data_IF_011832239268
#
_entry.id   IF_011832239268
#
_cell.length_a   1.000
_cell.length_b   1.000
_cell.length_c   1.000
_cell.angle_alpha   90.00
_cell.angle_beta   90.00
_cell.angle_gamma   90.00
#
_symmetry.space_group_name_H-M   'P 1'
#
loop_
_entity.id
_entity.type
_entity.pdbx_description
1 polymer ?
#
# COMPACT_ATOMS: atom_id res chain seq x y z
N UNK A 1 -15.20 8.56 -52.71
CA UNK A 1 -15.02 9.75 -51.77
C UNK A 1 -16.70 10.03 -50.81
N UNK A 2 -17.85 9.73 -51.61
CA UNK A 2 -18.94 9.91 -50.73
C UNK A 2 -19.63 9.23 -49.49
N UNK A 3 -18.60 7.97 -49.04
CA UNK A 3 -18.71 7.29 -47.94
C UNK A 3 -18.11 7.50 -46.59
N UNK A 4 -16.99 8.72 -46.91
CA UNK A 4 -16.36 9.28 -45.76
C UNK A 4 -16.91 10.30 -45.21
N UNK A 5 -17.83 10.84 -45.68
CA UNK A 5 -18.83 12.60 -45.19
C UNK A 5 -19.97 12.38 -44.44
N UNK A 6 -20.26 10.13 -44.37
CA UNK A 6 -21.38 10.06 -43.50
C UNK A 6 -20.85 9.71 -42.33
N UNK A 7 -19.91 9.75 -41.76
CA UNK A 7 -19.18 9.25 -40.46
C UNK A 7 -18.62 10.24 -40.14
N UNK A 8 -18.58 11.59 -40.39
CA UNK A 8 -17.97 12.86 -39.79
C UNK A 8 -19.56 13.34 -39.38
N UNK A 9 -20.88 13.26 -39.50
CA UNK A 9 -22.16 14.33 -39.00
C UNK A 9 -22.54 13.07 -37.43
N UNK A 10 -21.81 11.72 -37.48
CA UNK A 10 -22.13 11.16 -36.03
C UNK A 10 -21.43 12.01 -34.58
N UNK A 11 -20.68 12.81 -35.09
CA UNK A 11 -19.74 13.47 -33.60
C UNK A 11 -21.06 14.52 -33.22
N UNK A 12 -22.06 14.67 -33.34
CA UNK A 12 -22.79 15.77 -32.63
C UNK A 12 -24.29 15.48 -32.29
N UNK A 13 -24.85 14.34 -31.90
CA UNK A 13 -25.66 14.25 -31.39
C UNK A 13 -25.64 15.07 -29.25
N UNK A 14 -25.79 16.28 -29.47
CA UNK A 14 -26.72 16.97 -27.98
C UNK A 14 -26.29 16.51 -26.86
N UNK A 15 -25.90 17.50 -25.99
CA UNK A 15 -26.20 17.21 -24.37
C UNK A 15 -27.26 17.91 -24.09
N UNK A 16 -28.55 17.32 -23.79
CA UNK A 16 -29.91 18.14 -23.25
C UNK A 16 -29.63 18.32 -22.03
N UNK A 17 -29.96 19.12 -21.47
CA UNK A 17 -30.33 18.94 -20.04
C UNK A 17 -30.10 17.94 -19.03
N UNK A 18 -28.66 17.76 -19.12
CA UNK A 18 -27.70 16.46 -18.33
C UNK A 18 -26.58 17.38 -17.69
N UNK A 19 -26.75 18.46 -17.44
CA UNK A 19 -25.28 19.18 -16.92
C UNK A 19 -24.72 19.22 -15.39
N UNK A 20 -25.77 18.53 -14.53
CA UNK A 20 -25.40 18.07 -13.21
C UNK A 20 -25.10 16.56 -13.26
N UNK A 21 -25.10 15.47 -14.30
CA UNK A 21 -24.81 14.54 -14.29
C UNK A 21 -23.07 14.50 -14.37
N UNK A 22 -22.32 15.75 -15.15
CA UNK A 22 -21.08 15.59 -15.45
C UNK A 22 -20.36 16.23 -14.58
N UNK A 23 -20.89 16.74 -13.37
CA UNK A 23 -20.46 16.87 -12.27
C UNK A 23 -20.41 16.20 -11.08
N UNK A 24 -21.00 15.50 -11.06
CA UNK A 24 -21.10 14.76 -10.32
C UNK A 24 -20.06 13.48 -10.34
N UNK A 25 -19.76 12.82 -11.83
CA UNK A 25 -19.22 11.94 -12.34
C UNK A 25 -17.89 11.44 -11.91
N UNK A 26 -17.00 13.16 -12.14
CA UNK A 26 -15.36 12.27 -11.45
C UNK A 26 -15.55 12.48 -9.82
N UNK A 27 -16.30 13.04 -9.18
CA UNK A 27 -16.37 12.79 -7.60
C UNK A 27 -17.15 11.68 -7.44
N UNK A 28 -17.64 10.68 -7.84
CA UNK A 28 -18.17 9.35 -7.53
C UNK A 28 -17.31 8.34 -7.94
N UNK A 29 -16.73 8.49 -8.87
CA UNK A 29 -15.37 7.95 -9.17
C UNK A 29 -14.12 8.15 -7.91
N UNK A 30 -13.89 9.19 -7.84
CA UNK A 30 -12.66 9.58 -6.70
C UNK A 30 -13.57 8.87 -5.72
N UNK A 31 -14.72 9.10 -4.90
CA UNK A 31 -15.18 8.26 -4.11
C UNK A 31 -15.24 6.78 -3.91
N UNK A 32 -15.32 5.99 -5.32
CA UNK A 32 -14.90 4.57 -5.35
C UNK A 32 -14.08 4.80 -5.69
N UNK A 33 -12.97 4.99 -6.05
CA UNK A 33 -11.59 4.55 -6.21
C UNK A 33 -10.73 4.86 -4.14
N UNK A 34 -11.12 5.69 -3.47
CA UNK A 34 -10.41 6.26 -2.14
C UNK A 34 -11.34 4.77 -1.61
N UNK A 35 -12.81 4.74 -1.67
CA UNK A 35 -13.52 3.10 -0.80
C UNK A 35 -12.35 1.84 -0.94
N UNK A 36 -11.95 1.79 -2.01
CA UNK A 36 -11.38 0.42 -2.46
C UNK A 36 -9.65 0.87 -2.29
N UNK A 37 -9.18 1.86 -1.82
CA UNK A 37 -7.59 1.98 -2.06
C UNK A 37 -7.44 2.41 0.17
N UNK A 38 -8.75 2.44 0.41
CA UNK A 38 -8.25 3.11 1.85
C UNK A 38 -8.42 2.25 2.86
N UNK A 39 -8.90 1.08 2.37
CA UNK A 39 -8.55 -0.11 3.45
C UNK A 39 -7.23 -0.62 3.14
N UNK A 40 -6.74 -0.81 1.96
CA UNK A 40 -5.47 -1.24 1.83
C UNK A 40 -4.55 -0.43 2.15
N UNK A 41 -4.38 0.68 1.75
CA UNK A 41 -3.41 2.14 3.14
C UNK A 41 -3.56 1.68 3.97
N UNK A 42 -4.91 2.04 4.86
CA UNK A 42 -4.88 1.24 6.72
C UNK A 42 -4.10 0.29 7.21
N UNK A 43 -4.81 -0.68 5.68
CA UNK A 43 -4.05 -2.03 6.62
C UNK A 43 -2.38 -2.39 5.66
N UNK A 44 -1.77 -1.36 5.27
CA UNK A 44 -0.28 -1.82 4.67
C UNK A 44 0.57 -0.74 5.77
N UNK A 45 -0.29 0.60 6.45
CA UNK A 45 0.12 1.01 7.87
C UNK A 45 0.27 -0.11 8.71
N UNK A 46 -0.19 -1.10 8.89
CA UNK A 46 -0.23 -2.26 10.53
C UNK A 46 1.16 -2.74 10.09
N UNK A 47 2.39 -2.68 10.24
CA UNK A 47 3.41 -3.56 10.48
C UNK A 47 3.85 -2.83 11.91
N UNK A 48 3.78 -3.78 12.76
CA UNK A 48 4.82 -4.40 14.22
C UNK A 48 5.92 -4.15 14.37
N UNK A 49 6.69 -4.50 13.19
CA UNK A 49 8.10 -4.57 13.35
C UNK A 49 8.79 -3.18 12.87
N UNK A 50 8.05 -2.76 11.94
CA UNK A 50 8.72 -1.43 11.49
C UNK A 50 8.12 -0.23 12.82
N UNK A 51 7.44 -0.73 13.33
CA UNK A 51 6.85 0.23 14.70
C UNK A 51 8.06 0.18 15.51
N UNK A 52 7.87 -1.50 15.82
CA UNK A 52 8.81 -1.87 16.98
C UNK A 52 10.38 -1.39 17.04
N UNK A 53 10.74 -1.11 15.49
CA UNK A 53 12.00 -0.83 15.49
C UNK A 53 12.59 0.76 15.41
N UNK A 54 11.40 1.40 14.89
CA UNK A 54 11.02 3.23 15.32
C UNK A 54 11.30 3.49 16.99
N UNK A 55 10.45 2.67 17.38
CA UNK A 55 10.50 2.72 19.00
C UNK A 55 11.38 2.73 19.22
N UNK A 56 12.34 1.49 19.36
CA UNK A 56 13.71 1.09 19.41
C UNK A 56 14.93 2.10 19.13
N UNK A 57 14.77 2.74 18.19
CA UNK A 57 15.45 3.96 17.59
C UNK A 57 15.21 5.01 18.18
N UNK A 58 14.10 5.46 18.84
CA UNK A 58 13.50 6.85 19.26
C UNK A 58 14.19 6.61 21.34
N UNK A 59 14.15 5.46 21.47
CA UNK A 59 14.17 5.17 22.73
C UNK A 59 15.72 5.27 23.38
N UNK A 60 16.31 5.09 22.58
CA UNK A 60 18.19 5.63 21.99
C UNK A 60 18.14 6.78 21.83
N UNK A 61 17.59 7.78 21.51
CA UNK A 61 17.78 8.93 20.73
C UNK A 61 18.27 9.02 19.58
N UNK A 62 18.54 7.72 18.76
CA UNK A 62 19.75 7.97 17.68
C UNK A 62 18.92 8.25 16.26
N UNK A 63 18.75 9.57 16.35
CA UNK A 63 17.99 10.41 15.10
C UNK A 63 19.04 9.79 13.70
N UNK A 64 20.23 9.75 14.02
CA UNK A 64 20.87 9.55 12.57
C UNK A 64 20.57 8.12 12.03
N UNK A 65 20.70 7.09 13.18
CA UNK A 65 20.00 6.11 12.35
C UNK A 65 18.41 6.25 12.10
N UNK A 66 17.44 6.72 12.76
CA UNK A 66 16.12 6.61 12.64
C UNK A 66 16.10 7.74 11.03
N UNK A 67 16.54 8.44 10.55
CA UNK A 67 16.72 8.99 9.34
C UNK A 67 17.12 7.87 8.41
N UNK A 68 17.85 6.98 8.35
CA UNK A 68 19.15 6.34 7.62
C UNK A 68 17.95 5.16 7.70
N UNK A 69 17.10 4.49 8.99
CA UNK A 69 16.26 3.63 8.45
C UNK A 69 15.22 3.94 7.88
N UNK A 70 14.42 5.48 7.83
CA UNK A 70 13.37 6.09 7.06
C UNK A 70 13.92 6.31 5.47
N UNK A 71 15.07 6.89 5.80
CA UNK A 71 15.68 6.83 3.98
C UNK A 71 15.59 5.52 3.32
N UNK A 72 16.39 4.33 3.82
CA UNK A 72 15.90 3.13 3.64
C UNK A 72 14.45 2.44 3.06
N UNK A 73 13.78 2.84 4.34
CA UNK A 73 12.02 2.84 3.92
C UNK A 73 11.43 3.48 2.47
N UNK A 74 11.89 4.53 2.88
CA UNK A 74 11.15 5.58 1.60
C UNK A 74 11.98 5.06 0.22
N UNK A 75 12.97 4.54 -0.09
CA UNK A 75 13.64 3.74 -0.85
C UNK A 75 12.84 2.72 -1.41
N UNK A 76 12.39 1.43 -0.70
CA UNK A 76 11.68 0.50 -0.83
C UNK A 76 10.17 0.91 -0.96
N UNK A 77 9.34 1.85 -0.24
CA UNK A 77 8.10 2.65 -0.69
C UNK A 77 8.25 2.93 -2.03
N UNK A 78 9.35 3.73 -2.54
CA UNK A 78 9.09 4.00 -4.46
C UNK A 78 9.46 3.01 -4.79
N UNK A 79 10.11 1.58 -4.75
CA UNK A 79 10.17 0.61 -5.36
C UNK A 79 9.08 -0.08 -5.84
N UNK A 80 8.02 -0.10 -4.76
CA UNK A 80 6.99 -0.73 -4.64
C UNK A 80 5.70 -0.06 -5.36
N UNK A 81 6.21 1.18 -5.17
CA UNK A 81 5.12 2.05 -6.21
C UNK A 81 5.75 1.59 -7.45
N UNK A 82 6.80 1.91 -7.77
CA UNK A 82 6.96 1.54 -9.27
C UNK A 82 6.89 0.05 -10.12
N UNK A 83 6.98 -0.90 -9.12
CA UNK A 83 5.85 -2.51 -9.28
C UNK A 83 4.85 -2.40 -9.33
N UNK A 84 3.78 -1.58 -8.35
CA UNK A 84 2.50 -1.48 -8.59
C UNK A 84 2.27 -0.36 -9.89
N UNK A 85 2.81 0.09 -10.38
CA UNK A 85 2.96 1.11 -11.79
C UNK A 85 2.76 0.41 -12.72
N UNK A 86 3.76 -0.60 -12.87
CA UNK A 86 4.45 -1.67 -13.60
C UNK A 86 3.38 -2.99 -13.73
N UNK A 87 2.29 -2.99 -12.88
CA UNK A 87 1.90 -4.29 -12.97
C UNK A 87 0.45 -3.44 -13.64
N UNK A 88 0.30 -2.65 -13.02
CA UNK A 88 -1.32 -1.87 -13.87
C UNK A 88 -0.72 -1.51 -15.47
N UNK A 89 0.36 -1.64 -15.61
CA UNK A 89 0.85 -1.47 -17.37
C UNK A 89 0.57 -2.64 -17.78
N UNK A 90 1.24 -3.59 -17.62
CA UNK A 90 1.55 -4.59 -18.14
C UNK A 90 0.55 -5.49 -18.14
N UNK A 91 -0.87 -4.62 -17.46
CA UNK A 91 -2.02 -6.16 -17.48
C UNK A 91 -2.67 -6.82 -19.00
N UNK A 92 -2.57 -5.67 -19.96
CA UNK A 92 -3.08 -5.11 -21.03
C UNK A 92 -2.07 -6.21 -21.99
N UNK A 93 -0.50 -5.73 -21.90
CA UNK A 93 0.39 -5.85 -22.81
C UNK A 93 1.09 -7.53 -22.68
N UNK A 94 1.52 -8.19 -21.41
CA UNK A 94 1.73 -9.64 -20.92
C UNK A 94 0.72 -10.45 -20.76
N UNK A 95 -0.31 -10.09 -20.56
CA UNK A 95 -1.37 -10.70 -21.05
C UNK A 95 -1.98 -11.26 -22.14
N UNK A 96 -1.83 -10.23 -23.42
CA UNK A 96 -1.87 -10.26 -24.62
C UNK A 96 -0.40 -11.19 -25.27
N UNK A 97 0.40 -11.11 -24.82
CA UNK A 97 1.45 -11.36 -25.32
C UNK A 97 2.10 -12.96 -25.02
N UNK A 98 1.47 -13.47 -23.72
CA UNK A 98 1.67 -14.69 -23.02
C UNK A 98 0.04 -15.70 -23.38
N UNK A 99 -0.77 -14.72 -24.30
CA UNK A 99 -2.38 -15.61 -24.51
C UNK A 99 -3.14 -15.73 -23.19
N UNK A 100 -2.55 -15.21 -22.15
CA UNK A 100 -3.75 -15.21 -21.01
C UNK A 100 -4.67 -14.10 -21.08
N UNK A 101 -5.90 -14.06 -19.97
CA UNK A 101 -6.70 -13.44 -20.19
C UNK A 101 -6.04 -12.42 -18.87
N UNK A 102 -6.10 -11.06 -19.01
CA UNK A 102 -5.94 -9.95 -17.75
C UNK A 102 -6.73 -10.07 -16.98
N UNK A 103 -7.57 -10.92 -16.44
CA UNK A 103 -8.16 -11.34 -15.59
C UNK A 103 -7.50 -12.36 -15.20
N UNK A 104 -6.63 -13.25 -15.37
CA UNK A 104 -5.64 -14.32 -14.70
C UNK A 104 -4.62 -13.81 -13.46
N UNK A 105 -4.18 -12.41 -13.77
CA UNK A 105 -3.36 -11.69 -12.68
C UNK A 105 -4.44 -11.33 -11.59
N UNK A 106 -5.36 -11.45 -11.52
CA UNK A 106 -6.49 -10.60 -10.76
C UNK A 106 -6.68 -12.22 -10.12
N UNK A 107 -7.19 -13.02 -10.40
CA UNK A 107 -7.52 -14.52 -9.74
C UNK A 107 -6.12 -14.88 -8.99
N UNK A 108 -4.78 -14.41 -9.75
CA UNK A 108 -3.84 -15.06 -9.08
C UNK A 108 -3.07 -14.05 -7.31
N UNK A 109 -3.17 -13.22 -7.66
CA UNK A 109 -2.85 -12.52 -6.97
C UNK A 109 -4.25 -12.79 -5.67
N UNK A 110 -5.61 -12.45 -5.73
CA UNK A 110 -6.63 -13.08 -5.31
C UNK A 110 -6.20 -14.48 -4.32
N UNK A 111 -6.18 -15.68 -5.06
CA UNK A 111 -5.32 -16.54 -4.59
C UNK A 111 -4.41 -16.82 -3.66
N UNK A 112 -3.08 -15.93 -4.09
CA UNK A 112 -2.20 -15.41 -2.81
C UNK A 112 -2.63 -14.67 -2.16
N UNK A 113 -3.27 -13.85 -2.12
CA UNK A 113 -4.08 -13.22 -0.97
C UNK A 113 -4.80 -14.04 0.01
N UNK A 114 -5.45 -14.76 -0.48
CA UNK A 114 -6.21 -15.61 0.33
C UNK A 114 -5.32 -16.40 0.60
N UNK A 115 -4.76 -17.47 0.37
CA UNK A 115 -3.19 -18.37 0.86
C UNK A 115 -2.59 -17.67 2.07
N UNK A 116 -2.52 -16.67 1.88
CA UNK A 116 -1.66 -15.74 3.10
C UNK A 116 -1.95 -15.11 4.05
N UNK A 117 -4.02 -14.75 4.20
CA UNK A 117 -4.75 -14.49 4.84
C UNK A 117 -4.73 -15.77 5.60
N UNK A 118 -5.42 -17.03 5.02
CA UNK A 118 -5.30 -18.23 5.61
C UNK A 118 -4.37 -19.11 6.28
N UNK A 119 -3.24 -18.81 6.09
CA UNK A 119 -1.65 -18.78 6.70
C UNK A 119 -1.40 -18.16 7.77
N UNK A 120 -2.02 -16.60 8.06
CA UNK A 120 -1.64 -16.17 8.74
C UNK A 120 -2.53 -16.12 10.32
N UNK A 121 -3.56 -16.97 10.46
CA UNK A 121 -4.56 -17.66 11.17
C UNK A 121 -4.12 -19.01 11.79
N UNK A 122 -3.08 -19.87 10.86
CA UNK A 122 -2.77 -20.72 11.30
C UNK A 122 -0.78 -21.07 11.66
N UNK A 123 -0.22 -19.62 11.11
CA UNK A 123 0.96 -19.47 12.04
C UNK A 123 1.10 -19.01 13.09
N UNK A 124 1.78 -19.42 14.45
CA UNK A 124 1.41 -18.98 15.71
C UNK A 124 2.39 -17.78 15.84
N UNK A 125 2.24 -17.10 16.65
CA UNK A 125 3.34 -15.87 16.96
C UNK A 125 4.88 -16.08 17.02
N UNK A 126 5.34 -15.96 16.22
CA UNK A 126 7.01 -15.78 16.49
C UNK A 126 7.48 -15.50 17.82
N UNK A 127 7.68 -16.27 19.07
CA UNK A 127 8.45 -15.30 20.07
C UNK A 127 9.84 -14.85 19.26
N UNK A 128 9.64 -13.61 19.33
CA UNK A 128 10.54 -12.87 18.72
C UNK A 128 11.65 -12.81 19.89
N UNK A 129 12.98 -13.60 19.24
CA UNK A 129 14.39 -13.55 20.38
C UNK A 129 14.46 -11.97 20.09
N UNK A 130 14.92 -11.49 21.46
CA UNK A 130 15.43 -10.23 21.82
C UNK A 130 16.55 -10.35 21.47
N UNK A 131 16.78 -8.97 20.22
CA UNK A 131 18.34 -8.98 19.75
C UNK A 131 19.64 -9.00 20.64
N UNK A 132 20.33 -9.98 20.50
CA UNK A 132 21.48 -10.36 21.66
C UNK A 132 22.27 -9.10 21.22
N UNK A 133 22.91 -8.72 22.11
CA UNK A 133 24.43 -7.84 22.00
C UNK A 133 24.76 -6.21 21.29
N UNK A 134 24.86 -5.71 22.15
CA UNK A 134 25.18 -4.13 21.48
C UNK A 134 27.07 -4.03 20.28
N UNK A 135 26.54 -3.75 19.09
CA UNK A 135 26.94 -3.64 18.21
C UNK A 135 26.20 -2.53 17.54
N UNK A 136 27.23 -1.15 17.80
CA UNK A 136 26.50 0.31 16.68
C UNK A 136 26.63 -0.22 15.55
N UNK A 137 25.26 -0.22 14.37
CA UNK A 137 25.66 -0.13 12.91
C UNK A 137 25.56 1.16 12.87
N UNK A 138 27.05 1.27 11.53
CA UNK A 138 26.80 2.83 10.51
C UNK A 138 25.43 3.01 10.00
N UNK A 139 25.47 4.22 9.77
CA UNK A 139 24.07 4.93 9.00
C UNK A 139 23.92 4.06 7.49
N UNK A 140 24.70 3.49 7.15
CA UNK A 140 24.45 2.58 5.72
C UNK A 140 23.79 1.29 6.20
N UNK A 141 23.84 1.00 6.99
CA UNK A 141 23.46 0.08 7.54
C UNK A 141 21.75 -0.19 8.35
N UNK A 142 21.65 0.85 8.66
CA UNK A 142 20.40 1.39 9.32
C UNK A 142 19.41 1.66 7.98
N UNK A 143 20.25 2.40 6.94
CA UNK A 143 19.52 2.53 5.06
C UNK A 143 19.17 1.02 4.89
N UNK A 144 19.78 -0.22 4.90
CA UNK A 144 19.65 -1.58 4.69
C UNK A 144 18.64 -1.90 5.95
N UNK A 145 18.56 -1.79 6.61
CA UNK A 145 17.47 -2.47 7.57
C UNK A 145 16.41 -1.39 7.44
N UNK A 146 16.42 -0.32 7.02
CA UNK A 146 14.69 0.06 6.72
C UNK A 146 14.03 -0.50 5.49
N UNK A 147 15.23 -0.29 4.30
CA UNK A 147 14.63 -1.19 3.25
C UNK A 147 14.46 -2.42 3.57
N UNK A 148 14.91 -3.58 3.95
CA UNK A 148 14.75 -5.14 3.74
C UNK A 148 13.76 -4.97 4.77
N UNK A 149 13.23 -4.56 6.40
CA UNK A 149 12.85 -4.39 6.94
C UNK A 149 11.03 -4.19 6.07
N UNK A 150 10.55 -3.03 5.40
CA UNK A 150 9.85 -3.06 4.65
C UNK A 150 9.84 -3.69 3.91
N UNK A 151 10.43 -4.12 2.52
CA UNK A 151 10.02 -5.04 1.34
C UNK A 151 9.65 -6.22 2.08
N UNK A 152 10.35 -6.98 3.52
CA UNK A 152 10.03 -8.43 4.20
C UNK A 152 8.64 -8.22 4.71
N UNK A 153 8.09 -6.91 4.84
CA UNK A 153 6.74 -6.63 5.21
C UNK A 153 6.03 -6.62 4.08
N UNK A 154 5.88 -8.23 3.74
CA UNK A 154 5.00 -8.45 2.40
C UNK A 154 4.09 -8.52 2.19
N UNK A 155 3.26 -8.47 3.60
CA UNK A 155 2.04 -8.08 3.99
C UNK A 155 1.85 -6.85 3.31
N UNK A 156 2.11 -5.96 3.86
CA UNK A 156 1.94 -3.95 3.59
C UNK A 156 2.65 -4.07 2.45
N UNK A 157 3.43 -4.50 1.45
CA UNK A 157 4.07 -4.58 0.42
C UNK A 157 2.97 -4.82 -0.79
N UNK A 158 2.67 -6.00 -0.43
CA UNK A 158 1.45 -6.60 -1.32
C UNK A 158 0.54 -5.39 -1.31
N UNK A 159 -0.25 -5.11 -0.05
CA UNK A 159 -1.15 -4.42 -0.16
C UNK A 159 -0.94 -2.58 -1.00
N UNK A 160 -0.20 -2.64 -0.69
CA UNK A 160 -0.02 -1.01 -1.38
C UNK A 160 0.49 -1.34 -2.70
N UNK A 161 1.15 -2.10 -3.22
CA UNK A 161 1.18 -2.64 -4.73
C UNK A 161 0.08 -2.91 -5.35
N UNK A 162 -1.26 -3.24 -4.68
CA UNK A 162 -2.41 -3.52 -5.52
C UNK A 162 -3.30 -2.12 -5.22
N UNK A 163 -2.86 -1.43 -4.35
CA UNK A 163 -3.61 0.27 -4.07
C UNK A 163 -3.07 0.85 -5.21
N UNK A 164 -1.78 0.90 -5.41
CA UNK A 164 -0.99 1.58 -6.29
C UNK A 164 -1.73 1.15 -8.14
N UNK A 165 -1.29 -0.58 -8.24
CA UNK A 165 -2.10 -0.48 -8.89
C UNK A 165 -3.59 -0.26 -9.15
N UNK A 166 -4.75 -0.73 -8.52
CA UNK A 166 -5.98 0.12 -8.62
C UNK A 166 -5.81 1.15 -9.08
N UNK A 167 -5.17 2.66 -8.19
CA UNK A 167 -5.11 3.66 -8.65
C UNK A 167 -4.64 4.27 -10.41
N UNK A 168 -3.63 2.91 -10.70
CA UNK A 168 -2.87 3.56 -11.82
C UNK A 168 -3.76 3.11 -13.52
N UNK A 169 -4.66 1.57 -12.72
CA UNK A 169 -5.72 1.35 -14.08
C UNK A 169 -6.90 2.14 -13.77
N UNK A 170 -7.48 3.24 -12.86
CA UNK A 170 -8.83 4.25 -12.88
C UNK A 170 -8.18 5.31 -14.06
N UNK A 171 -9.50 5.43 -14.48
CA UNK A 171 -9.84 6.72 -15.35
C UNK A 171 -9.35 8.20 -14.59
N UNK A 172 -8.98 8.08 -13.33
CA UNK A 172 -8.82 9.51 -12.86
C UNK A 172 -7.46 10.24 -12.89
N UNK A 173 -7.54 11.87 -13.42
CA UNK A 173 -6.32 12.54 -13.92
C UNK A 173 -5.07 11.92 -13.17
N UNK A 174 -4.14 12.66 -14.35
CA UNK A 174 -2.51 12.04 -13.78
C UNK A 174 -2.42 12.81 -12.21
N UNK A 175 -2.88 14.21 -12.01
CA UNK A 175 -2.54 14.75 -10.68
C UNK A 175 -2.77 14.16 -9.42
N UNK A 176 -4.16 13.58 -9.70
CA UNK A 176 -5.55 12.58 -8.84
C UNK A 176 -3.95 11.63 -8.43
N UNK A 177 -4.13 10.59 -10.03
CA UNK A 177 -2.91 9.37 -9.00
C UNK A 177 -1.45 9.67 -8.18
N UNK A 178 -0.94 10.42 -9.06
CA UNK A 178 0.18 11.26 -7.37
C UNK A 178 -0.29 11.67 -6.29
N UNK A 179 -1.02 12.26 -6.33
CA UNK A 179 -1.83 12.70 -4.78
C UNK A 179 -2.26 11.15 -3.79
N UNK A 180 -3.08 10.30 -5.12
CA UNK A 180 -3.33 9.08 -4.28
C UNK A 180 -2.01 8.39 -3.94
N UNK A 181 -1.30 8.06 -4.98
CA UNK A 181 0.10 6.81 -4.53
C UNK A 181 0.55 7.99 -3.18
N UNK A 182 0.81 9.22 -3.39
CA UNK A 182 1.58 9.55 -2.11
C UNK A 182 0.96 9.54 -0.72
N UNK A 183 -0.87 9.14 -0.66
CA UNK A 183 -1.51 9.14 -0.01
C UNK A 183 -1.16 7.72 0.67
N UNK A 184 -1.38 6.76 0.31
CA UNK A 184 -0.84 5.32 0.13
C UNK A 184 0.53 4.96 0.95
N UNK A 185 1.66 5.68 -0.21
CA UNK A 185 3.34 5.56 0.64
C UNK A 185 2.76 6.39 2.46
N UNK A 186 2.03 7.57 2.08
CA UNK A 186 2.13 8.06 3.66
C UNK A 186 1.58 7.00 4.60
N UNK A 187 0.33 6.04 4.74
CA UNK A 187 -0.04 5.22 4.87
C UNK A 187 0.90 4.05 5.74
N UNK A 188 1.77 3.43 4.38
CA UNK A 188 2.93 2.75 4.68
C UNK A 188 3.73 3.06 5.45
N UNK A 189 4.42 4.27 5.32
CA UNK A 189 5.69 4.63 5.98
C UNK A 189 5.14 5.27 7.37
N UNK A 190 3.79 5.21 7.80
CA UNK A 190 2.64 5.82 8.93
C UNK A 190 3.78 5.15 10.09
N UNK A 191 3.95 3.63 10.55
CA UNK A 191 4.99 3.01 11.36
C UNK A 191 6.28 3.41 11.68
N UNK A 192 6.42 4.60 10.94
CA UNK A 192 7.68 5.08 11.12
C UNK A 192 7.76 6.73 11.65
N UNK A 193 6.93 7.73 10.43
CA UNK A 193 6.57 9.11 10.69
C UNK A 193 5.67 9.37 11.99
N UNK A 194 4.45 8.61 12.33
CA UNK A 194 3.83 8.68 13.48
C UNK A 194 4.60 8.73 14.88
N UNK A 195 5.24 7.70 14.95
CA UNK A 195 6.09 7.49 16.20
C UNK A 195 7.42 8.83 16.17
N UNK A 196 7.57 9.38 15.06
CA UNK A 196 8.50 10.52 14.73
C UNK A 196 8.04 11.67 15.47
N UNK A 197 7.20 12.02 14.69
CA UNK A 197 6.13 13.03 14.84
C UNK A 197 5.63 12.97 16.26
N UNK A 198 5.17 12.34 17.07
CA UNK A 198 4.68 12.14 18.23
C UNK A 198 6.27 12.45 19.26
N UNK A 199 7.02 11.85 18.70
CA UNK A 199 8.30 12.26 19.52
C UNK A 199 8.91 13.82 19.43
N UNK A 200 8.59 14.20 18.26
CA UNK A 200 9.25 15.59 17.66
C UNK A 200 8.08 16.49 18.25
N UNK A 201 7.37 16.06 19.10
CA UNK A 201 6.04 17.44 19.31
C UNK A 201 6.05 17.22 20.87
N UNK A 202 5.68 15.50 21.64
CA UNK A 202 5.68 15.25 23.35
C UNK A 202 6.58 14.07 23.44
N UNK A 203 8.07 14.30 23.52
CA UNK A 203 8.79 13.46 23.52
C UNK A 203 8.64 12.55 25.40
N UNK A 204 8.29 13.40 26.33
CA UNK A 204 7.95 13.08 27.40
C UNK A 204 6.40 12.26 27.58
N UNK A 205 5.77 12.16 26.25
CA UNK A 205 4.15 11.79 26.28
C UNK A 205 4.23 10.19 25.22
N UNK A 206 5.20 10.55 24.46
CA UNK A 206 5.57 9.41 23.32
C UNK A 206 5.59 8.20 23.79
N UNK A 207 6.32 7.44 25.02
CA UNK A 207 6.38 6.62 25.63
C UNK A 207 5.26 5.85 26.24
N UNK A 208 4.45 6.82 26.90
CA UNK A 208 3.20 6.99 27.27
C UNK A 208 2.17 6.10 26.05
N UNK A 209 2.11 7.43 25.11
CA UNK A 209 1.27 7.08 24.18
C UNK A 209 1.68 6.03 23.15
N UNK A 210 2.92 5.33 22.94
CA UNK A 210 2.94 4.33 21.51
C UNK A 210 3.32 3.22 22.12
N UNK A 211 3.90 2.96 23.47
CA UNK A 211 3.87 1.53 24.52
C UNK A 211 2.86 0.91 24.27
N UNK A 212 1.13 1.35 24.63
CA UNK A 212 0.35 0.57 24.28
C UNK A 212 -0.23 0.40 23.03
N UNK A 213 0.09 1.25 21.66
CA UNK A 213 -0.09 0.90 20.78
C UNK A 213 0.69 -0.26 20.37
N UNK A 214 2.41 -0.45 20.20
CA UNK A 214 3.05 -1.52 20.02
C UNK A 214 2.61 -3.02 20.76
N UNK A 215 1.86 -2.70 22.07
CA UNK A 215 1.36 -4.17 22.42
C UNK A 215 -0.01 -4.17 21.65
N UNK A 216 -1.28 -3.27 21.55
CA UNK A 216 -1.63 -3.72 20.86
C UNK A 216 -1.47 -4.40 19.31
N UNK A 217 -0.44 -4.16 18.67
CA UNK A 217 -0.26 -3.84 17.19
C UNK A 217 0.47 -5.48 17.46
N UNK A 218 1.56 -5.82 18.39
CA UNK A 218 1.82 -7.26 18.84
C UNK A 218 0.97 -8.45 18.96
N UNK A 219 -0.20 -7.76 19.76
CA UNK A 219 -1.69 -8.42 19.69
C UNK A 219 -2.31 -9.11 18.87
N UNK A 220 -2.82 -8.21 18.08
CA UNK A 220 -3.91 -8.47 17.03
C UNK A 220 -3.57 -7.81 15.55
N UNK A 221 -2.06 -7.94 15.29
CA UNK A 221 -1.39 -7.43 13.99
C UNK A 221 -2.03 -8.70 12.80
N UNK A 222 -1.40 -9.99 13.49
CA UNK A 222 -1.83 -11.00 12.72
C UNK A 222 -3.19 -11.33 12.30
N UNK A 223 -4.16 -11.03 13.35
CA UNK A 223 -5.91 -10.44 13.18
C UNK A 223 -6.12 -10.04 11.80
N UNK A 224 -5.85 -8.76 11.76
CA UNK A 224 -5.86 -7.22 11.26
C UNK A 224 -5.44 -7.73 9.96
N UNK A 225 -4.09 -8.08 9.47
CA UNK A 225 -3.64 -8.56 8.01
C UNK A 225 -4.65 -9.92 7.63
N UNK A 226 -4.56 -10.82 8.64
CA UNK A 226 -5.36 -12.19 8.09
C UNK A 226 -6.91 -11.29 7.39
N UNK A 227 -7.74 -10.56 8.11
CA UNK A 227 -8.75 -10.42 7.24
C UNK A 227 -9.10 -9.71 6.64
N UNK A 228 -7.55 -8.85 6.47
CA UNK A 228 -7.59 -7.95 5.02
C UNK A 228 -7.49 -8.50 3.73
N UNK A 229 -6.40 -10.05 4.12
CA UNK A 229 -5.72 -10.60 3.32
C UNK A 229 -6.79 -11.74 2.76
N UNK A 230 -7.62 -11.74 3.59
CA UNK A 230 -9.07 -12.74 3.12
C UNK A 230 -10.02 -12.57 2.58
N UNK A 231 -10.25 -10.94 2.98
CA UNK A 231 -11.28 -9.89 2.28
C UNK A 231 -10.95 -9.67 0.82
N UNK A 232 -9.62 -9.23 0.77
CA UNK A 232 -9.16 -8.79 -0.93
C UNK A 232 -8.79 -9.90 -1.68
N UNK A 233 -8.03 -11.21 -1.39
CA UNK A 233 -8.29 -12.39 -1.79
C UNK A 233 -9.49 -12.85 -2.17
N UNK A 234 -10.66 -12.94 -1.36
CA UNK A 234 -12.10 -13.58 -2.10
C UNK A 234 -12.46 -12.26 -3.52
N UNK A 235 -12.35 -10.94 -2.98
CA UNK A 235 -12.62 -9.96 -3.70
C UNK A 235 -11.65 -9.97 -4.96
N UNK A 236 -10.70 -10.11 -4.92
CA UNK A 236 -9.74 -10.07 -6.59
C UNK A 236 -9.82 -11.36 -7.07
N UNK A 237 -10.49 -12.73 -6.07
CA UNK A 237 -10.47 -13.80 -6.87
C UNK A 237 -12.16 -13.67 -7.91
N UNK A 238 -12.76 -13.25 -7.41
CA UNK A 238 -14.39 -12.84 -7.71
C UNK A 238 -14.08 -11.95 -9.13
N UNK A 239 -13.04 -10.94 -8.94
CA UNK A 239 -12.88 -10.36 -9.87
C UNK A 239 -11.95 -10.78 -11.43
N UNK A 240 -11.16 -11.73 -10.82
CA UNK A 240 -11.06 -12.80 -12.16
C UNK A 240 -11.09 -13.55 -12.39
N UNK A 241 -12.28 -14.07 -11.99
CA UNK A 241 -13.17 -15.10 -12.90
C UNK A 241 -14.04 -14.33 -13.62
#
# INVERSE_FOLDING_TARGET
>A
MLIKLTQALNENEICPTGQFLTCICPVLHMLELLAKIFPLALASAASPIILALCITLLSKKNFSALGAFFAGSLISAAILAVLGIFFAAGDGQIAIALGFSPYSIDLALGIIFFAFGAKTFFTKPSEEKSPARKKSFGFVKWIAIGFFANITNFDAALLNITAIREIFNSAVSSASKIGLLAFCDIFLLSPILLPAIIYAVAPSKAQKILSPLGKFMEKYANYIVGVIFLAFGVYLALKGI
#
